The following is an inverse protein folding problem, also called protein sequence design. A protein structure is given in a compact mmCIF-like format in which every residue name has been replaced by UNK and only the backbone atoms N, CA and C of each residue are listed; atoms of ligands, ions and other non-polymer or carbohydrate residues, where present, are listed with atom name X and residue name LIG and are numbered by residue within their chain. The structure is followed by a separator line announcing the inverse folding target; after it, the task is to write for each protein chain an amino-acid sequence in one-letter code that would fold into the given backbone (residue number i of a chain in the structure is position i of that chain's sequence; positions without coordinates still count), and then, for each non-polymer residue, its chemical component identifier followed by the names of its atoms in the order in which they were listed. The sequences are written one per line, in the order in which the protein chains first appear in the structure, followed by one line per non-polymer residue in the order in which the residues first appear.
data_IF_302716056403
#
_entry.id   IF_302716056403
#
_cell.length_a   1.000
_cell.length_b   1.000
_cell.length_c   1.000
_cell.angle_alpha   90.00
_cell.angle_beta   90.00
_cell.angle_gamma   90.00
#
_symmetry.space_group_name_H-M   'P 1'
#
loop_
_entity.id
_entity.type
_entity.pdbx_description
1 polymer ?
#
# COMPACT_ATOMS: atom_id res chain seq x y z
N UNK A 1 72.14 5.62 3.14
CA UNK A 1 70.77 5.67 1.74
C UNK A 1 69.21 5.24 2.45
N UNK A 2 69.57 4.36 3.53
CA UNK A 2 68.00 3.83 4.48
C UNK A 2 67.41 5.28 4.69
N UNK A 3 68.34 6.51 5.51
CA UNK A 3 67.65 7.08 5.91
C UNK A 3 66.93 8.69 5.61
N UNK A 4 67.54 8.69 4.16
CA UNK A 4 67.08 10.02 2.89
C UNK A 4 65.74 9.01 2.61
N UNK A 5 65.48 8.41 2.53
CA UNK A 5 64.12 7.79 2.00
C UNK A 5 62.67 7.59 2.77
N UNK A 6 62.94 7.99 4.18
CA UNK A 6 62.21 8.11 5.34
C UNK A 6 61.53 9.49 5.03
N UNK A 7 61.90 10.40 4.80
CA UNK A 7 60.83 11.78 4.92
C UNK A 7 60.20 11.53 3.63
N UNK A 8 60.75 11.00 2.20
CA UNK A 8 60.24 10.82 0.74
C UNK A 8 59.00 10.38 1.46
N UNK A 9 58.89 8.85 2.11
CA UNK A 9 58.22 8.02 2.00
C UNK A 9 56.85 8.58 3.06
N UNK A 10 57.10 8.77 4.14
CA UNK A 10 56.20 10.04 4.73
C UNK A 10 55.14 10.52 4.18
N UNK A 11 55.92 11.65 3.44
CA UNK A 11 55.65 12.86 2.64
C UNK A 11 54.57 12.02 1.48
N UNK A 12 55.06 11.17 1.12
CA UNK A 12 54.12 10.15 -0.06
C UNK A 12 53.15 9.76 0.79
N UNK A 13 53.39 9.01 1.60
CA UNK A 13 52.05 8.68 2.61
C UNK A 13 50.76 9.88 3.35
N UNK A 14 50.91 10.92 3.63
CA UNK A 14 50.23 11.82 3.90
C UNK A 14 50.06 12.70 2.95
N UNK A 15 50.02 12.39 1.57
CA UNK A 15 49.83 12.86 0.19
C UNK A 15 48.60 12.16 -0.30
N UNK A 16 48.86 10.51 -0.29
CA UNK A 16 47.95 9.88 -0.65
C UNK A 16 46.60 9.88 0.74
N UNK A 17 46.80 9.74 1.67
CA UNK A 17 45.84 10.34 3.20
C UNK A 17 45.11 11.35 2.57
N UNK A 18 45.27 12.65 2.32
CA UNK A 18 44.78 13.64 1.84
C UNK A 18 43.87 13.05 0.46
N UNK A 19 44.51 13.14 -0.27
CA UNK A 19 44.28 12.65 -1.33
C UNK A 19 42.28 11.29 -1.13
N UNK A 20 42.78 10.52 -0.26
CA UNK A 20 41.54 10.05 -0.05
C UNK A 20 40.64 10.57 0.58
N UNK A 21 41.23 11.65 1.79
CA UNK A 21 40.20 12.25 1.90
C UNK A 21 39.19 12.93 1.12
N UNK A 22 39.54 13.71 0.22
CA UNK A 22 39.21 14.59 -0.77
C UNK A 22 38.09 13.86 -1.56
N UNK A 23 38.92 12.60 -1.88
CA UNK A 23 38.09 11.37 -3.02
C UNK A 23 36.38 11.13 -2.21
N UNK A 24 36.79 11.55 -0.89
CA UNK A 24 35.01 11.47 0.09
C UNK A 24 34.47 12.71 -0.40
N UNK A 25 34.24 13.49 -0.70
CA UNK A 25 32.78 14.11 -1.06
C UNK A 25 31.56 13.40 -1.10
N UNK A 26 30.45 13.47 -0.07
CA UNK A 26 29.27 12.70 -0.21
C UNK A 26 28.44 13.38 -1.31
N UNK A 27 28.12 12.29 -1.82
CA UNK A 27 26.41 12.26 -2.75
C UNK A 27 26.58 13.53 -4.11
N UNK A 28 26.04 12.84 -5.28
CA UNK A 28 26.08 13.43 -6.53
C UNK A 28 25.06 14.63 -5.82
N UNK A 29 25.42 15.79 -5.84
CA UNK A 29 24.64 17.44 -5.82
C UNK A 29 24.18 17.46 -7.04
N UNK A 30 24.97 17.40 -8.16
CA UNK A 30 24.13 17.66 -9.17
C UNK A 30 23.54 16.35 -10.17
N UNK A 31 22.90 17.22 -10.94
CA UNK A 31 22.57 16.00 -12.10
C UNK A 31 23.42 15.92 -13.16
N UNK A 32 24.08 14.70 -13.10
CA UNK A 32 24.81 14.42 -14.14
C UNK A 32 24.97 15.34 -15.31
N UNK A 33 26.25 15.37 -16.33
CA UNK A 33 26.25 15.95 -17.82
C UNK A 33 24.82 14.94 -18.45
N UNK A 34 24.30 15.49 -19.03
CA UNK A 34 23.40 15.12 -19.71
C UNK A 34 24.70 15.24 -21.59
N UNK A 35 24.67 14.11 -22.03
CA UNK A 35 25.57 14.03 -23.66
C UNK A 35 24.52 14.45 -24.64
N UNK A 36 24.28 14.94 -25.53
CA UNK A 36 23.21 15.35 -26.86
C UNK A 36 21.79 15.43 -25.87
N UNK A 37 20.76 16.64 -25.14
CA UNK A 37 19.93 16.30 -23.97
C UNK A 37 18.52 16.68 -25.27
N UNK A 38 18.89 16.21 -26.33
CA UNK A 38 17.86 17.20 -27.32
C UNK A 38 16.13 16.69 -27.32
N UNK A 39 16.21 15.39 -26.94
CA UNK A 39 14.78 14.99 -26.49
C UNK A 39 14.48 13.88 -25.39
N UNK A 40 15.92 14.67 -24.70
CA UNK A 40 15.83 13.64 -23.14
C UNK A 40 14.58 14.75 -21.96
N UNK A 41 14.20 15.97 -22.14
CA UNK A 41 13.28 16.26 -21.88
C UNK A 41 12.33 16.67 -23.51
N UNK A 42 11.01 16.08 -23.14
CA UNK A 42 9.62 16.18 -23.92
C UNK A 42 9.00 17.69 -24.03
N UNK A 43 8.72 18.30 -25.07
CA UNK A 43 7.91 19.28 -25.14
C UNK A 43 6.23 18.65 -24.37
N UNK A 44 5.94 17.47 -24.63
CA UNK A 44 5.05 17.29 -24.37
C UNK A 44 4.82 16.92 -22.74
N UNK A 45 3.22 17.77 -22.32
CA UNK A 45 2.75 17.50 -20.96
C UNK A 45 3.17 15.98 -20.25
N UNK A 46 3.67 15.59 -19.71
CA UNK A 46 3.44 14.35 -18.54
C UNK A 46 2.29 14.87 -17.82
N UNK A 47 1.94 13.44 -17.12
CA UNK A 47 0.94 14.12 -15.92
C UNK A 47 1.49 14.03 -14.34
N UNK A 48 2.58 14.05 -14.30
CA UNK A 48 3.13 14.60 -12.90
C UNK A 48 3.98 15.46 -13.21
N UNK A 49 4.52 16.38 -14.16
CA UNK A 49 5.10 17.67 -14.51
C UNK A 49 4.70 18.50 -14.16
N UNK A 50 5.02 19.44 -13.31
CA UNK A 50 4.72 21.11 -13.56
C UNK A 50 5.17 21.71 -14.34
N UNK A 51 4.10 22.33 -14.20
CA UNK A 51 4.49 23.47 -15.20
C UNK A 51 4.93 24.78 -15.04
N UNK A 52 5.61 25.97 -15.38
CA UNK A 52 5.41 27.44 -14.70
C UNK A 52 4.58 28.25 -15.70
N UNK A 53 3.71 29.15 -14.53
CA UNK A 53 3.22 29.98 -15.42
C UNK A 53 3.48 30.98 -14.52
N UNK A 54 3.67 32.32 -15.03
CA UNK A 54 3.87 34.08 -15.18
C UNK A 54 2.38 34.42 -14.87
N UNK A 55 2.12 34.86 -13.52
CA UNK A 55 1.10 35.44 -13.34
C UNK A 55 1.34 37.27 -12.86
N UNK A 56 0.48 37.34 -13.60
CA UNK A 56 0.86 39.27 -13.55
C UNK A 56 1.35 39.94 -14.73
N UNK A 57 1.21 39.57 -15.72
CA UNK A 57 1.49 39.76 -17.17
C UNK A 57 0.49 40.46 -18.17
N UNK A 58 0.19 41.02 -18.79
CA UNK A 58 -0.83 41.27 -19.86
C UNK A 58 -0.43 40.46 -21.11
N UNK A 59 -1.48 38.90 -21.26
CA UNK A 59 -1.10 38.30 -22.46
C UNK A 59 -1.44 39.24 -23.82
N UNK A 60 0.18 39.35 -24.11
CA UNK A 60 0.58 39.45 -25.49
C UNK A 60 1.14 38.42 -26.15
N UNK A 61 0.23 37.76 -26.40
CA UNK A 61 -0.02 36.78 -27.78
C UNK A 61 1.34 36.10 -28.04
N UNK A 62 1.80 34.96 -27.10
CA UNK A 62 3.09 34.22 -27.21
C UNK A 62 2.61 32.69 -26.81
N UNK A 63 2.74 32.11 -27.81
CA UNK A 63 2.23 30.65 -27.42
C UNK A 63 3.76 30.32 -27.05
N UNK A 64 3.35 29.45 -25.89
CA UNK A 64 4.47 29.37 -24.76
C UNK A 64 5.28 27.98 -25.56
N UNK A 65 6.37 28.07 -26.09
CA UNK A 65 7.31 26.95 -27.12
C UNK A 65 8.42 26.56 -25.96
N UNK A 66 8.79 27.63 -24.78
CA UNK A 66 9.94 27.04 -24.44
C UNK A 66 9.58 27.23 -22.80
N UNK A 67 9.87 26.22 -21.82
CA UNK A 67 9.74 26.07 -20.74
C UNK A 67 10.48 27.69 -20.06
N UNK A 68 9.94 28.30 -19.57
CA UNK A 68 10.30 29.28 -18.70
C UNK A 68 11.79 29.24 -18.09
N UNK A 69 12.88 29.12 -18.48
CA UNK A 69 14.34 29.76 -18.62
C UNK A 69 14.08 30.76 -17.53
N UNK A 70 13.39 31.47 -16.52
CA UNK A 70 14.52 32.27 -15.72
C UNK A 70 14.80 34.09 -16.22
N UNK A 71 14.65 34.15 -17.73
CA UNK A 71 15.51 35.40 -17.34
C UNK A 71 14.52 36.47 -18.48
N UNK A 72 13.52 36.39 -18.89
CA UNK A 72 12.78 37.35 -19.52
C UNK A 72 11.31 38.03 -18.95
N UNK A 73 10.75 37.51 -18.12
CA UNK A 73 9.77 38.73 -17.12
C UNK A 73 10.23 38.27 -15.78
N UNK A 74 10.60 39.65 -14.83
CA UNK A 74 10.64 40.23 -13.79
C UNK A 74 9.26 40.03 -12.87
N UNK A 75 8.56 38.81 -13.29
CA UNK A 75 7.53 38.22 -12.45
C UNK A 75 7.80 37.17 -11.69
N UNK A 76 7.32 36.97 -10.59
CA UNK A 76 7.52 35.57 -9.77
C UNK A 76 6.83 34.23 -10.49
N UNK A 77 7.55 33.08 -10.80
CA UNK A 77 7.39 32.02 -11.60
C UNK A 77 6.61 31.47 -10.46
N UNK A 78 5.17 30.64 -11.00
CA UNK A 78 4.64 29.96 -9.67
C UNK A 78 4.78 28.35 -10.54
N UNK A 79 5.10 27.45 -10.32
CA UNK A 79 5.19 26.25 -10.92
C UNK A 79 3.64 25.17 -10.22
N UNK A 80 2.61 25.59 -11.29
CA UNK A 80 1.63 24.82 -11.08
C UNK A 80 1.53 23.38 -11.99
N UNK A 81 0.92 22.58 -10.85
CA UNK A 81 0.58 21.06 -11.69
C UNK A 81 -0.22 20.38 -13.13
N UNK A 82 0.59 20.22 -13.98
CA UNK A 82 -0.19 20.24 -15.31
C UNK A 82 -1.24 19.46 -15.00
N UNK A 83 -1.42 18.18 -14.05
CA UNK A 83 -2.71 17.46 -13.61
C UNK A 83 -3.51 18.61 -13.21
N UNK A 84 -4.59 19.13 -13.70
CA UNK A 84 -6.00 19.99 -13.16
C UNK A 84 -6.67 19.17 -12.52
N UNK A 85 -8.12 19.62 -11.48
CA UNK A 85 -9.08 19.40 -10.87
C UNK A 85 -9.84 19.04 -12.25
N UNK A 86 -10.47 17.87 -11.91
CA UNK A 86 -11.74 18.24 -13.34
C UNK A 86 -12.88 18.66 -12.34
N UNK A 87 -13.65 19.27 -13.23
CA UNK A 87 -14.47 20.27 -12.84
C UNK A 87 -15.16 19.18 -12.13
N UNK A 88 -16.37 19.96 -11.07
CA UNK A 88 -17.05 19.32 -9.73
C UNK A 88 -18.45 18.43 -10.88
N UNK A 89 -18.83 17.52 -10.64
CA UNK A 89 -19.78 17.22 -10.90
C UNK A 89 -19.64 15.58 -12.00
N UNK A 90 -18.71 15.76 -12.48
CA UNK A 90 -18.38 15.34 -13.50
C UNK A 90 -18.13 13.95 -13.68
N UNK A 91 -18.57 12.85 -14.91
CA UNK A 91 -18.51 11.07 -13.91
C UNK A 91 -18.34 10.72 -15.69
N UNK A 92 -16.63 9.99 -15.38
CA UNK A 92 -16.18 9.34 -17.03
C UNK A 92 -17.45 7.74 -17.09
N UNK A 93 -17.00 7.72 -18.48
CA UNK A 93 -18.24 6.66 -18.83
C UNK A 93 -17.73 5.30 -18.07
N UNK A 94 -16.96 4.91 -18.00
CA UNK A 94 -17.14 3.70 -17.13
C UNK A 94 -16.84 3.25 -15.48
N UNK A 95 -17.17 4.78 -15.23
CA UNK A 95 -16.86 4.80 -13.68
C UNK A 95 -18.57 5.56 -13.00
N UNK A 96 -18.69 4.64 -12.19
CA UNK A 96 -19.87 4.84 -11.18
C UNK A 96 -19.76 5.69 -10.11
N UNK A 97 -19.80 6.87 -9.61
CA UNK A 97 -19.70 7.17 -8.26
C UNK A 97 -20.11 6.46 -7.56
N UNK A 98 -20.02 5.94 -5.99
CA UNK A 98 -19.86 5.93 -4.96
C UNK A 98 -21.35 6.48 -4.26
N UNK A 99 -22.47 6.67 -4.02
CA UNK A 99 -23.78 7.38 -4.24
C UNK A 99 -24.16 7.52 -2.67
N UNK A 100 -23.22 7.26 -1.89
CA UNK A 100 -23.66 7.15 -0.47
C UNK A 100 -23.04 8.41 0.54
N UNK A 101 -22.89 9.06 0.98
CA UNK A 101 -22.70 10.88 1.52
C UNK A 101 -21.78 9.65 2.47
N UNK A 102 -20.65 10.53 3.50
CA UNK A 102 -19.94 9.74 4.71
C UNK A 102 -20.45 9.40 6.05
N UNK A 103 -21.41 10.45 6.15
CA UNK A 103 -22.31 10.17 7.41
C UNK A 103 -23.56 9.10 7.24
N UNK A 104 -24.10 8.00 6.05
CA UNK A 104 -24.94 7.63 5.62
C UNK A 104 -24.50 6.11 5.95
N UNK A 105 -24.89 5.23 7.41
CA UNK A 105 -23.79 4.15 7.67
C UNK A 105 -25.37 3.70 7.45
N UNK A 106 -26.66 3.97 7.79
CA UNK A 106 -27.98 3.47 7.11
C UNK A 106 -27.94 2.58 5.99
N UNK A 107 -27.36 3.70 5.05
CA UNK A 107 -27.73 3.11 3.10
C UNK A 107 -26.07 2.31 3.69
N UNK A 108 -24.93 2.49 4.24
CA UNK A 108 -24.05 1.25 3.91
C UNK A 108 -24.40 -0.04 4.58
N UNK A 109 -25.49 -0.07 5.74
CA UNK A 109 -25.28 -1.08 6.13
C UNK A 109 -26.53 -2.24 5.63
N UNK A 110 -27.16 -1.37 4.21
CA UNK A 110 -27.65 -2.41 3.59
C UNK A 110 -26.69 -2.64 1.67
N UNK A 111 -25.60 -2.25 1.71
CA UNK A 111 -24.17 -2.98 1.00
C UNK A 111 -24.16 -4.14 1.04
N UNK A 112 -24.13 -4.95 0.21
CA UNK A 112 -23.69 -6.34 0.59
C UNK A 112 -22.42 -5.85 -0.61
N UNK A 113 -21.03 -7.20 -0.48
CA UNK A 113 -20.37 -7.96 -1.51
C UNK A 113 -20.68 -8.32 -2.39
N UNK A 114 -20.63 -7.78 -3.51
CA UNK A 114 -20.62 -8.68 -5.02
C UNK A 114 -19.86 -9.97 -4.97
N UNK A 115 -18.59 -9.75 -4.41
CA UNK A 115 -17.84 -10.72 -5.01
C UNK A 115 -17.65 -11.82 -3.86
N UNK A 116 -18.03 -13.05 -4.33
CA UNK A 116 -17.12 -14.39 -3.47
C UNK A 116 -16.26 -14.76 -2.83
N UNK A 117 -16.21 -15.05 -1.70
CA UNK A 117 -14.99 -15.05 -1.15
C UNK A 117 -14.32 -16.26 -1.75
N UNK A 118 -13.75 -16.08 -2.89
CA UNK A 118 -12.89 -17.39 -3.52
C UNK A 118 -11.52 -16.99 -2.89
N UNK A 119 -10.43 -17.98 -3.11
CA UNK A 119 -9.09 -18.05 -3.40
C UNK A 119 -8.56 -16.57 -3.75
N UNK A 120 -9.23 -16.55 -5.09
CA UNK A 120 -8.10 -15.22 -5.48
C UNK A 120 -8.66 -13.67 -5.09
N UNK A 121 -10.14 -13.48 -4.76
CA UNK A 121 -10.82 -12.79 -4.10
C UNK A 121 -9.73 -11.72 -2.62
N UNK A 122 -9.49 -13.54 -2.04
CA UNK A 122 -8.56 -13.10 -0.59
C UNK A 122 -7.56 -12.85 -0.80
N UNK A 123 -6.60 -13.33 -1.87
CA UNK A 123 -5.07 -12.86 -2.13
C UNK A 123 -5.06 -11.21 -2.52
N UNK A 124 -5.77 -11.16 -3.46
CA UNK A 124 -6.25 -9.85 -3.65
C UNK A 124 -6.34 -8.92 -2.24
N UNK A 125 -6.73 -9.49 -1.53
CA UNK A 125 -7.62 -8.74 -0.45
C UNK A 125 -6.65 -8.31 0.70
N UNK A 126 -5.64 -9.56 0.87
CA UNK A 126 -4.54 -9.94 1.75
C UNK A 126 -3.72 -8.67 1.13
N UNK A 127 -3.23 -8.88 -0.55
CA UNK A 127 -2.30 -8.15 -0.79
C UNK A 127 -2.22 -6.61 -0.34
N UNK A 128 -3.69 -6.08 -1.00
CA UNK A 128 -4.07 -4.43 -0.63
C UNK A 128 -3.96 -4.41 0.84
N UNK A 129 -4.60 -5.09 2.01
CA UNK A 129 -4.74 -5.19 2.98
C UNK A 129 -3.22 -4.98 3.50
N UNK A 130 -1.99 -5.60 3.45
CA UNK A 130 -0.92 -5.71 3.67
C UNK A 130 -0.26 -4.43 3.09
N UNK A 131 -0.69 -4.07 2.06
CA UNK A 131 0.11 -2.19 1.55
C UNK A 131 -0.63 -1.07 2.29
N UNK A 132 -1.94 -1.29 2.72
CA UNK A 132 -2.75 0.12 2.22
C UNK A 132 -3.07 0.38 4.29
N UNK A 133 -3.08 -1.47 4.49
CA UNK A 133 -4.25 -1.10 5.99
C UNK A 133 -3.35 -1.90 7.18
N UNK A 134 -2.41 -2.58 7.01
CA UNK A 134 -1.44 -3.11 7.79
C UNK A 134 -0.37 -2.41 8.80
N UNK A 135 -0.03 -1.33 8.19
CA UNK A 135 0.83 0.14 8.64
C UNK A 135 0.47 0.32 9.94
N UNK A 136 -1.15 0.78 9.95
CA UNK A 136 -1.85 1.17 11.03
C UNK A 136 -2.53 0.16 11.98
N UNK A 137 -2.84 -0.90 11.29
CA UNK A 137 -3.91 -1.92 11.96
C UNK A 137 -3.25 -2.91 12.10
N UNK A 138 -1.88 -3.68 11.87
CA UNK A 138 -1.05 -4.87 12.02
C UNK A 138 -1.34 -5.92 11.20
N UNK A 139 -0.24 -6.56 10.93
CA UNK A 139 -0.60 -7.59 9.44
C UNK A 139 -1.55 -9.08 10.66
N UNK A 140 -1.37 -8.64 11.46
CA UNK A 140 -1.85 -9.59 12.38
C UNK A 140 -3.57 -9.19 12.54
N UNK A 141 -3.93 -8.03 12.32
CA UNK A 141 -5.12 -6.92 12.41
C UNK A 141 -4.99 -6.42 14.22
N UNK A 142 -4.20 -6.34 14.93
CA UNK A 142 -3.98 -6.28 16.17
C UNK A 142 -3.19 -4.47 15.96
N UNK A 143 -3.34 -3.50 16.20
CA UNK A 143 -3.31 -2.53 16.08
C UNK A 143 -2.08 -2.03 16.91
N UNK A 144 -1.26 -2.84 17.89
CA UNK A 144 -0.29 -2.32 18.58
C UNK A 144 0.37 -2.91 17.91
N UNK A 145 0.71 -3.56 16.89
CA UNK A 145 1.88 -4.48 15.85
C UNK A 145 1.97 -3.86 14.31
N UNK A 146 1.03 -2.41 14.37
CA UNK A 146 1.09 -1.54 13.46
C UNK A 146 2.04 -0.68 13.66
N UNK A 147 3.25 -0.46 12.58
CA UNK A 147 4.16 0.77 12.78
C UNK A 147 4.08 2.18 13.29
N UNK A 148 2.30 2.31 11.99
CA UNK A 148 1.92 4.09 12.69
C UNK A 148 1.40 3.78 13.88
N UNK A 149 0.60 2.90 14.41
CA UNK A 149 -0.18 2.74 15.73
C UNK A 149 0.59 2.76 17.21
N UNK A 150 1.77 3.23 16.66
CA UNK A 150 2.89 3.33 17.81
C UNK A 150 2.82 4.93 18.02
N UNK A 151 2.29 5.41 16.91
CA UNK A 151 2.56 6.77 16.72
C UNK A 151 1.33 7.74 17.25
N UNK A 152 0.32 7.31 16.83
CA UNK A 152 -1.13 7.33 16.56
C UNK A 152 -2.16 6.72 17.29
N UNK A 153 -2.70 7.61 18.31
CA UNK A 153 -3.83 7.37 19.51
C UNK A 153 -5.39 7.01 18.52
N UNK A 154 -5.69 5.85 18.66
CA UNK A 154 -7.37 5.88 18.42
C UNK A 154 -7.21 4.43 17.47
N UNK A 155 -6.15 3.71 17.14
CA UNK A 155 -6.13 2.94 15.68
C UNK A 155 -7.05 1.39 16.08
N UNK A 156 -8.31 1.02 15.79
CA UNK A 156 -8.85 -0.08 16.54
C UNK A 156 -8.17 -1.06 16.07
N UNK A 157 -7.87 -2.32 16.97
CA UNK A 157 -7.38 -3.60 16.51
C UNK A 157 -8.90 -4.30 15.37
N UNK A 158 -8.93 -4.87 14.28
CA UNK A 158 -9.40 -5.60 13.71
C UNK A 158 -9.52 -6.91 13.98
N UNK A 159 -8.82 -7.42 14.84
CA UNK A 159 -8.78 -8.71 15.16
C UNK A 159 -9.79 -9.11 16.43
N UNK A 160 -10.15 -7.90 16.93
CA UNK A 160 -11.31 -7.83 18.40
C UNK A 160 -12.80 -8.09 17.61
N UNK A 161 -13.68 -8.27 19.38
CA UNK A 161 -15.29 -8.74 18.62
C UNK A 161 -15.65 -7.26 17.98
N UNK A 162 -15.43 -6.48 18.14
CA UNK A 162 -16.15 -4.85 17.48
C UNK A 162 -16.10 -5.11 16.31
N UNK A 163 -15.25 -5.61 15.33
CA UNK A 163 -15.14 -5.46 13.81
C UNK A 163 -16.66 -6.46 13.09
N UNK A 164 -17.28 -6.99 14.18
CA UNK A 164 -18.23 -8.04 14.33
C UNK A 164 -19.77 -7.50 14.40
N UNK A 165 -19.73 -6.03 14.98
CA UNK A 165 -20.91 -5.27 14.88
C UNK A 165 -21.09 -4.78 13.47
N UNK A 166 -19.56 -4.30 13.09
CA UNK A 166 -20.14 -3.53 11.57
C UNK A 166 -20.47 -4.62 10.28
N UNK A 167 -21.63 -4.60 9.49
CA UNK A 167 -21.46 -5.41 8.23
C UNK A 167 -20.56 -5.07 7.20
N UNK A 168 -20.48 -5.58 5.98
CA UNK A 168 -19.68 -5.92 5.07
C UNK A 168 -19.79 -4.31 4.30
N UNK A 169 -21.09 -3.86 4.38
CA UNK A 169 -21.00 -2.67 3.65
C UNK A 169 -20.57 -1.23 4.33
N UNK A 170 -20.34 -1.59 5.83
CA UNK A 170 -20.30 -0.45 6.67
C UNK A 170 -18.18 -0.58 6.46
N UNK A 171 -18.09 -1.76 6.55
CA UNK A 171 -16.52 -1.57 6.17
C UNK A 171 -15.87 -1.06 5.11
N UNK A 172 -16.99 -1.06 3.98
CA UNK A 172 -16.59 -1.06 2.35
C UNK A 172 -16.67 0.66 2.49
N UNK A 173 -17.86 1.45 3.16
CA UNK A 173 -17.70 2.64 3.28
C UNK A 173 -16.62 3.56 4.23
N UNK A 174 -16.28 2.81 5.17
CA UNK A 174 -15.60 3.39 5.83
C UNK A 174 -13.84 3.28 5.05
N UNK A 175 -13.77 2.17 4.18
CA UNK A 175 -12.81 2.94 3.04
C UNK A 175 -12.79 3.74 2.48
N UNK A 176 -14.28 3.37 1.98
CA UNK A 176 -14.45 4.15 0.68
C UNK A 176 -14.49 5.64 1.45
N UNK A 177 -14.62 6.28 2.17
CA UNK A 177 -15.26 7.75 2.84
C UNK A 177 -13.94 7.80 3.94
N UNK A 178 -14.21 7.30 4.60
CA UNK A 178 -12.77 6.96 5.72
C UNK A 178 -13.82 7.55 7.02
N UNK A 179 -13.13 7.48 8.18
CA UNK A 179 -13.84 7.96 9.73
C UNK A 179 -13.22 8.09 10.46
N UNK A 180 -13.67 9.27 11.08
CA UNK A 180 -12.55 10.33 12.37
C UNK A 180 -11.37 10.37 12.15
N UNK A 181 -10.14 9.49 11.79
CA UNK A 181 -8.79 9.94 11.84
C UNK A 181 -8.42 9.07 10.64
N UNK A 182 -8.85 8.06 10.13
CA UNK A 182 -8.52 6.98 9.39
C UNK A 182 -9.25 8.19 7.96
N UNK A 183 -7.97 7.90 6.91
CA UNK A 183 -8.97 8.55 5.66
C UNK A 183 -9.19 7.87 4.90
N UNK A 184 -9.66 8.19 3.90
CA UNK A 184 -10.17 7.13 2.65
C UNK A 184 -8.81 7.04 1.77
N UNK A 185 -9.64 5.71 1.50
CA UNK A 185 -8.43 5.01 0.59
C UNK A 185 -9.14 5.02 -1.05
N UNK A 186 -10.15 5.91 -1.66
CA UNK A 186 -10.74 6.05 -2.61
C UNK A 186 -9.67 6.08 -3.87
N UNK A 187 -8.20 7.18 -3.97
CA UNK A 187 -7.82 7.15 -4.86
C UNK A 187 -6.66 5.91 -4.72
N UNK A 188 -6.63 5.09 -4.24
CA UNK A 188 -5.21 3.77 -4.02
C UNK A 188 -5.81 2.74 -4.08
N UNK A 189 -7.11 2.20 -4.03
CA UNK A 189 -7.88 1.29 -3.90
C UNK A 189 -9.13 1.38 -4.75
N UNK A 190 -8.81 0.72 -5.93
CA UNK A 190 -10.25 0.01 -6.88
C UNK A 190 -11.23 -0.58 -5.84
N UNK A 191 -12.98 0.26 -6.41
CA UNK A 191 -13.97 -1.03 -6.03
C UNK A 191 -13.67 -2.11 -5.59
N UNK A 192 -13.26 -2.96 -6.59
CA UNK A 192 -13.12 -4.38 -6.30
C UNK A 192 -12.20 -4.80 -5.16
N UNK A 193 -10.89 -4.09 -5.43
CA UNK A 193 -9.89 -3.91 -4.63
C UNK A 193 -10.58 -3.63 -3.01
N UNK A 194 -11.04 -2.70 -2.53
CA UNK A 194 -12.02 -2.69 -1.04
C UNK A 194 -12.60 -3.59 -0.84
N UNK A 195 -13.71 -4.41 -1.57
CA UNK A 195 -14.41 -5.63 -1.36
C UNK A 195 -13.68 -6.54 -1.29
N UNK A 196 -12.25 -6.86 -1.67
CA UNK A 196 -11.85 -7.95 -1.80
C UNK A 196 -11.04 -7.78 -0.13
N UNK A 197 -10.64 -6.34 0.14
CA UNK A 197 -10.25 -6.36 1.70
C UNK A 197 -11.43 -6.53 2.57
N UNK A 198 -12.11 -6.38 2.59
CA UNK A 198 -13.32 -6.51 3.46
C UNK A 198 -13.66 -7.87 3.54
N UNK A 199 -13.47 -9.10 2.76
CA UNK A 199 -13.12 -10.38 2.90
C UNK A 199 -12.28 -11.09 4.17
N UNK A 200 -10.92 -10.46 3.40
CA UNK A 200 -9.72 -10.62 3.96
C UNK A 200 -10.13 -10.13 5.33
N UNK A 201 -10.43 -9.34 6.07
CA UNK A 201 -10.60 -8.54 7.39
C UNK A 201 -11.42 -9.63 8.06
N UNK A 202 -12.12 -9.89 7.26
CA UNK A 202 -13.33 -10.92 8.00
C UNK A 202 -12.75 -12.29 8.28
N UNK A 203 -11.93 -13.14 7.03
CA UNK A 203 -11.41 -14.22 7.40
C UNK A 203 -10.08 -14.17 8.41
N UNK A 204 -9.13 -12.96 8.44
CA UNK A 204 -8.39 -12.52 9.59
C UNK A 204 -9.05 -12.53 10.73
N UNK A 205 -10.11 -11.78 11.02
CA UNK A 205 -10.98 -11.88 12.33
C UNK A 205 -11.36 -13.51 13.20
N UNK A 206 -12.07 -13.54 12.05
CA UNK A 206 -12.57 -14.94 12.53
C UNK A 206 -11.22 -16.45 12.76
N UNK A 207 -10.00 -16.43 11.97
CA UNK A 207 -9.39 -16.85 12.27
C UNK A 207 -8.59 -16.38 13.80
N UNK A 208 -8.10 -15.52 14.03
CA UNK A 208 -7.85 -14.58 15.30
C UNK A 208 -8.98 -14.98 16.58
N UNK A 209 -10.25 -14.88 16.03
CA UNK A 209 -11.37 -15.51 17.08
C UNK A 209 -11.06 -17.38 17.74
N UNK A 210 -11.15 -17.75 16.50
CA UNK A 210 -10.77 -19.37 16.44
C UNK A 210 -9.94 -19.72 17.66
N UNK A 211 -8.52 -18.65 17.62
CA UNK A 211 -7.68 -19.23 18.10
C UNK A 211 -7.47 -18.61 19.78
N UNK A 212 -8.23 -17.46 19.72
CA UNK A 212 -8.15 -17.17 21.22
C UNK A 212 -9.13 -18.32 21.84
N UNK A 213 -10.32 -18.63 21.16
CA UNK A 213 -11.51 -19.72 21.78
C UNK A 213 -10.44 -21.03 22.18
N UNK A 214 -9.66 -21.38 20.98
CA UNK A 214 -8.85 -22.23 21.82
C UNK A 214 -7.49 -22.18 22.38
N UNK A 215 -7.40 -21.04 22.93
CA UNK A 215 -6.36 -21.03 23.92
C UNK A 215 -7.02 -20.82 25.56
N UNK A 216 -8.55 -20.59 25.33
CA UNK A 216 -9.06 -20.53 26.49
C UNK A 216 -9.18 -22.00 26.82
N UNK A 217 -9.97 -23.01 25.88
CA UNK A 217 -9.88 -24.42 26.09
C UNK A 217 -9.17 -25.00 26.78
N UNK A 218 -7.91 -24.60 26.11
CA UNK A 218 -6.65 -25.05 26.44
C UNK A 218 -6.64 -24.84 27.99
N UNK A 219 -6.44 -23.39 28.42
CA UNK A 219 -6.36 -22.88 29.89
C UNK A 219 -7.11 -23.74 30.45
N UNK A 220 -8.63 -23.91 30.35
CA UNK A 220 -9.67 -24.95 31.18
C UNK A 220 -9.29 -26.24 31.61
N UNK A 221 -8.75 -26.66 30.30
CA UNK A 221 -8.79 -28.32 29.89
C UNK A 221 -7.06 -28.41 31.46
N UNK A 222 -6.11 -27.84 31.08
CA UNK A 222 -5.03 -27.63 32.07
C UNK A 222 -5.39 -27.64 33.80
N UNK A 223 -6.59 -26.48 34.06
CA UNK A 223 -7.08 -26.07 34.81
C UNK A 223 -7.85 -27.60 35.24
N UNK A 224 -8.86 -28.38 34.37
CA UNK A 224 -9.36 -29.25 35.46
C UNK A 224 -8.06 -30.44 35.51
N UNK A 225 -6.73 -30.92 34.76
CA UNK A 225 -5.74 -31.44 34.79
C UNK A 225 -5.63 -31.42 36.26
N UNK A 226 -5.49 -30.74 36.56
CA UNK A 226 -4.61 -29.71 37.88
C UNK A 226 -5.56 -30.23 39.03
N UNK A 227 -6.55 -30.20 38.80
CA UNK A 227 -7.68 -30.42 40.21
C UNK A 227 -7.56 -31.95 39.91
N UNK A 228 -7.76 -33.06 39.01
CA UNK A 228 -7.98 -34.48 39.01
C UNK A 228 -6.54 -35.00 38.24
N UNK A 229 -5.47 -35.30 39.06
CA UNK A 229 -3.76 -35.57 38.03
C UNK A 229 -3.55 -36.84 37.60
N UNK A 230 -4.90 -37.19 38.20
CA UNK A 230 -4.17 -38.76 37.64
C UNK A 230 -5.77 -39.31 36.65
N UNK A 231 -6.40 -38.23 36.31
CA UNK A 231 -7.66 -38.63 35.43
C UNK A 231 -7.55 -38.66 34.04
N UNK A 232 -7.39 -39.79 32.81
CA UNK A 232 -6.79 -40.63 31.89
C UNK A 232 -7.65 -39.73 31.29
N UNK A 233 -8.83 -38.99 31.40
CA UNK A 233 -9.82 -38.04 30.47
C UNK A 233 -9.54 -37.10 30.14
N UNK A 234 -9.13 -36.33 31.75
CA UNK A 234 -8.56 -35.04 31.90
C UNK A 234 -7.05 -34.92 31.32
N UNK A 235 -6.35 -35.66 31.15
CA UNK A 235 -4.90 -35.58 30.45
C UNK A 235 -5.53 -35.36 28.76
N UNK A 236 -5.76 -36.72 28.34
CA UNK A 236 -6.49 -36.62 26.97
C UNK A 236 -6.94 -35.30 26.38
N UNK A 237 -7.91 -34.46 27.28
CA UNK A 237 -8.65 -33.34 27.04
C UNK A 237 -7.69 -32.09 26.58
N UNK A 238 -6.37 -32.03 28.04
CA UNK A 238 -4.62 -31.13 27.63
C UNK A 238 -4.60 -31.49 26.23
N UNK A 239 -4.09 -32.61 25.84
CA UNK A 239 -3.70 -33.20 24.98
C UNK A 239 -4.46 -32.77 23.40
N UNK A 240 -5.56 -32.74 23.00
CA UNK A 240 -6.34 -32.31 22.16
C UNK A 240 -6.33 -30.71 22.09
N UNK A 241 -7.41 -30.67 23.37
CA UNK A 241 -7.18 -28.65 23.05
C UNK A 241 -5.47 -27.94 22.80
N UNK A 242 -4.56 -28.61 23.01
CA UNK A 242 -3.10 -28.50 22.92
C UNK A 242 -3.00 -28.51 21.38
N UNK A 243 -3.31 -29.48 20.41
CA UNK A 243 -3.27 -30.19 18.87
C UNK A 243 -4.45 -28.65 18.49
N UNK A 244 -5.07 -28.49 18.95
CA UNK A 244 -6.42 -27.77 18.06
C UNK A 244 -5.84 -26.16 18.51
N UNK A 245 -5.51 -25.93 19.50
CA UNK A 245 -4.40 -24.29 19.69
C UNK A 245 -3.34 -24.43 18.93
N UNK A 246 -2.72 -25.51 18.53
CA UNK A 246 -1.27 -25.62 17.71
C UNK A 246 -1.75 -25.47 16.30
N UNK A 247 -2.65 -25.89 15.51
CA UNK A 247 -3.31 -26.10 14.42
C UNK A 247 -4.07 -24.62 14.28
N UNK A 248 -5.15 -24.00 15.03
CA UNK A 248 -5.21 -22.85 14.95
C UNK A 248 -4.74 -21.65 14.36
N UNK A 249 -2.99 -21.86 15.46
CA UNK A 249 -1.72 -20.67 15.15
C UNK A 249 -1.21 -20.99 14.26
N UNK A 250 -1.20 -21.95 13.42
CA UNK A 250 -0.83 -22.77 11.97
C UNK A 250 -1.92 -21.82 11.10
N UNK A 251 -3.03 -22.31 11.32
CA UNK A 251 -3.90 -21.85 10.25
C UNK A 251 -3.86 -19.96 9.99
N UNK A 252 -3.50 -19.28 11.28
CA UNK A 252 -3.27 -18.04 11.59
C UNK A 252 -2.13 -17.75 10.55
N UNK A 253 -1.16 -17.98 10.75
CA UNK A 253 0.03 -17.94 10.67
C UNK A 253 0.42 -17.94 8.67
N UNK A 254 -1.01 -18.81 8.12
CA UNK A 254 -0.81 -19.20 6.73
C UNK A 254 -1.57 -17.91 6.14
N UNK A 255 -2.83 -17.64 6.64
CA UNK A 255 -3.62 -16.17 6.39
C UNK A 255 -2.63 -15.29 6.32
N UNK A 256 -2.19 -14.70 7.57
CA UNK A 256 -1.34 -13.61 7.88
C UNK A 256 -0.02 -13.45 6.45
N UNK A 257 0.39 -14.96 6.19
CA UNK A 257 1.88 -14.90 5.36
C UNK A 257 1.55 -14.93 4.08
N UNK A 258 0.30 -15.25 3.88
CA UNK A 258 -0.51 -15.55 2.40
C UNK A 258 0.68 -16.26 1.59
N UNK A 259 0.23 -16.40 0.33
CA UNK A 259 1.14 -17.47 -0.91
C UNK A 259 2.75 -17.56 -0.82
N UNK A 260 3.13 -16.24 -0.18
CA UNK A 260 4.53 -15.96 -0.47
C UNK A 260 5.14 -17.21 0.79
N UNK A 261 4.93 -18.15 0.83
CA UNK A 261 5.39 -19.97 0.63
C UNK A 261 5.56 -20.31 -0.93
N UNK A 262 4.89 -19.53 -1.76
CA UNK A 262 5.14 -20.49 -3.11
C UNK A 262 4.65 -19.49 -4.25
N UNK A 263 5.76 -18.43 -4.30
CA UNK A 263 4.91 -17.26 -5.15
C UNK A 263 5.27 -16.92 -6.64
N UNK A 264 5.14 -18.02 -6.97
CA UNK A 264 5.33 -18.97 -8.40
C UNK A 264 3.83 -19.19 -8.98
N UNK A 265 2.86 -19.27 -8.22
CA UNK A 265 1.66 -20.46 -8.94
C UNK A 265 0.65 -19.47 -9.52
N UNK A 266 0.62 -18.21 -8.87
CA UNK A 266 -0.50 -17.11 -9.25
C UNK A 266 -0.16 -15.60 -9.43
N UNK A 267 0.21 -15.33 -10.57
CA UNK A 267 0.38 -14.10 -11.20
C UNK A 267 -0.68 -15.23 -12.38
N UNK A 268 -2.03 -14.84 -12.84
CA UNK A 268 -2.50 -15.04 -14.40
C UNK A 268 -1.72 -14.35 -15.06
N UNK A 269 -0.90 -14.81 -15.81
CA UNK A 269 0.00 -14.18 -16.70
C UNK A 269 -1.00 -13.60 -17.37
N UNK A 270 -1.33 -12.09 -17.55
CA UNK A 270 -2.01 -11.33 -18.55
C UNK A 270 -2.05 -11.93 -19.88
N UNK A 271 -3.07 -12.17 -20.26
CA UNK A 271 -3.33 -12.84 -21.41
C UNK A 271 -2.90 -11.62 -22.37
N UNK A 272 -2.26 -12.46 -23.52
CA UNK A 272 -1.01 -11.69 -23.94
C UNK A 272 -1.92 -10.75 -25.02
N UNK A 273 -1.66 -9.20 -24.73
CA UNK A 273 -2.07 -8.61 -25.41
C UNK A 273 -1.49 -8.32 -26.96
N UNK A 274 -1.87 -8.48 -27.94
CA UNK A 274 -1.29 -8.55 -29.17
C UNK A 274 -0.72 -7.08 -29.18
N UNK A 275 0.56 -7.07 -29.83
CA UNK A 275 1.62 -5.66 -29.74
C UNK A 275 0.99 -5.02 -30.24
N UNK A 276 -0.46 -4.74 -31.30
CA UNK A 276 -1.71 -4.39 -31.61
C UNK A 276 -2.69 -4.75 -31.94
N UNK A 277 -3.55 -3.94 -31.57
CA UNK A 277 -4.81 -4.10 -31.80
C UNK A 277 -5.33 -3.29 -32.70
N UNK A 278 -5.99 -4.06 -34.17
CA UNK A 278 -6.59 -3.25 -35.25
C UNK A 278 -7.26 -2.46 -34.50
N UNK A 279 -7.14 -1.10 -34.83
CA UNK A 279 -8.43 -0.47 -33.83
C UNK A 279 -9.78 -0.63 -35.37
N UNK A 280 -11.33 -1.35 -34.63
CA UNK A 280 -12.22 -1.51 -35.14
C UNK A 280 -13.00 -0.30 -35.18
N UNK A 281 -13.17 0.61 -36.13
CA UNK A 281 -14.09 1.27 -35.81
C UNK A 281 -15.79 1.22 -36.04
N UNK A 282 -16.48 1.60 -35.93
CA UNK A 282 -18.22 1.16 -35.90
C UNK A 282 -18.46 1.87 -37.50
N UNK A 283 -18.61 0.95 -38.02
CA UNK A 283 -18.42 1.10 -39.65
C UNK A 283 -17.87 0.75 -40.73
N UNK A 284 -16.37 0.15 -40.19
CA UNK A 284 -15.29 -0.42 -41.11
C UNK A 284 -15.53 -1.30 -41.46
N UNK A 285 -16.37 -1.85 -42.72
CA UNK A 285 -16.21 -3.01 -43.58
C UNK A 285 -14.80 -2.89 -44.23
N UNK A 286 -13.69 -3.60 -43.55
CA UNK A 286 -12.29 -3.57 -44.29
C UNK A 286 -12.43 -4.80 -45.02
N UNK A 287 -12.37 -5.50 -46.06
CA UNK A 287 -12.16 -6.32 -47.23
C UNK A 287 -11.61 -7.52 -47.02
#
# INVERSE_FOLDING_TARGET
MRDSLRPVISAFALAVALLAFVGCSDEKDSRGIDYMPDMYVTPAEKSQYANAVALGGERKDERIERPLMSEATGGEIHHVPVMLMPPAGTVSRDFMPYPLEATDFAGAKKLVNPYLPTADVLRRGQKYYNISCAPCHGNDGNAANGYVAKHFTGVLSLNGPSLNLLSDGEIYHILTNGRARMPNYRAQLLPENRWAVVHYVRVLNRATLALTNADKDLASAEAALKKTPKDAAAEQAVVAAKAVAAKAKGDLKLIQAGERAGADAFRPEPEAMPESVTPTWPGSTDP
#
